data_IF_093943426954
#
_entry.id   IF_093943426954
#
_cell.length_a   1.000
_cell.length_b   1.000
_cell.length_c   1.000
_cell.angle_alpha   90.00
_cell.angle_beta   90.00
_cell.angle_gamma   90.00
#
_symmetry.space_group_name_H-M   'P 1'
#
loop_
_entity.id
_entity.type
_entity.pdbx_description
1 polymer ?
#
# COMPACT_ATOMS: atom_id res chain seq x y z
N UNK A 1 -8.85 -10.38 7.81
CA UNK A 1 -8.95 -10.60 6.61
C UNK A 1 -7.76 -12.17 7.18
N UNK A 2 -7.84 -13.62 6.66
CA UNK A 2 -6.43 -14.35 7.50
C UNK A 2 -5.42 -14.21 7.55
N UNK A 3 -5.15 -13.86 6.62
CA UNK A 3 -3.81 -13.56 5.96
C UNK A 3 -2.90 -12.30 6.59
N UNK A 4 -3.91 -11.22 6.79
CA UNK A 4 -3.09 -10.18 7.50
C UNK A 4 -3.19 -10.61 9.02
N UNK A 5 -3.67 -11.55 9.65
CA UNK A 5 -3.57 -11.95 11.03
C UNK A 5 -2.34 -12.39 10.67
N UNK A 6 -2.27 -13.34 9.63
CA UNK A 6 -1.05 -14.15 9.73
C UNK A 6 0.18 -13.55 9.63
N UNK A 7 0.13 -12.42 8.67
CA UNK A 7 1.20 -11.03 8.49
C UNK A 7 1.74 -10.58 9.53
N UNK A 8 0.34 -10.32 10.52
CA UNK A 8 0.64 -9.43 12.01
C UNK A 8 1.80 -10.12 12.67
N UNK A 9 0.99 -11.66 13.27
CA UNK A 9 1.73 -12.62 13.78
C UNK A 9 3.16 -13.01 13.35
N UNK A 10 3.77 -13.23 11.98
CA UNK A 10 4.66 -13.36 11.72
C UNK A 10 5.73 -12.09 11.48
N UNK A 11 5.44 -10.88 11.30
CA UNK A 11 6.29 -10.08 11.53
C UNK A 11 6.32 -9.67 13.39
N UNK A 12 5.73 -9.91 14.08
CA UNK A 12 6.01 -9.58 15.93
C UNK A 12 6.70 -10.81 16.18
N UNK A 13 6.63 -12.19 15.46
CA UNK A 13 7.65 -13.73 15.86
C UNK A 13 8.71 -13.69 15.47
N UNK A 14 9.70 -13.87 16.04
CA UNK A 14 11.36 -14.76 15.57
C UNK A 14 11.39 -15.54 14.74
N UNK A 15 10.04 -17.12 14.94
CA UNK A 15 9.82 -18.12 14.37
C UNK A 15 9.31 -18.03 13.07
N UNK A 16 11.15 -18.77 12.12
CA UNK A 16 10.76 -18.79 10.47
C UNK A 16 9.36 -19.77 10.03
N UNK A 17 8.66 -20.41 10.92
CA UNK A 17 7.57 -21.54 10.57
C UNK A 17 6.67 -20.56 10.77
N UNK A 18 6.31 -19.48 11.21
CA UNK A 18 5.12 -18.81 11.40
C UNK A 18 5.47 -18.00 9.57
N UNK A 19 6.44 -17.15 9.58
CA UNK A 19 6.25 -16.82 7.97
C UNK A 19 6.03 -17.45 6.95
N UNK A 20 6.81 -18.52 7.05
CA UNK A 20 6.44 -20.01 6.09
C UNK A 20 5.39 -20.12 6.16
N UNK A 21 4.64 -20.67 7.08
CA UNK A 21 2.95 -20.62 7.32
C UNK A 21 2.08 -19.44 6.14
N UNK A 22 2.46 -18.30 6.44
CA UNK A 22 1.85 -16.81 5.93
C UNK A 22 2.03 -17.22 4.45
N UNK A 23 3.42 -17.52 3.64
CA UNK A 23 3.77 -17.76 2.54
C UNK A 23 2.92 -19.06 1.85
N UNK A 24 2.39 -19.77 2.53
CA UNK A 24 2.00 -21.10 1.61
C UNK A 24 0.30 -21.06 2.02
N UNK A 25 -0.37 -19.81 2.91
CA UNK A 25 -1.51 -19.57 3.08
C UNK A 25 -1.81 -18.41 1.78
N UNK A 26 -0.63 -17.60 1.31
CA UNK A 26 -0.87 -16.68 0.47
C UNK A 26 -0.56 -17.12 -0.91
N UNK A 27 -0.06 -18.51 -0.80
CA UNK A 27 -0.47 -19.45 -2.09
C UNK A 27 -1.94 -19.67 -2.33
N UNK A 28 -2.16 -20.52 -0.99
CA UNK A 28 -3.10 -21.20 -1.21
C UNK A 28 -4.66 -20.25 -1.62
N UNK A 29 -4.57 -18.81 -1.35
CA UNK A 29 -5.78 -17.86 -1.74
C UNK A 29 -5.56 -17.40 -2.97
N UNK A 30 -4.36 -17.18 -3.40
CA UNK A 30 -3.74 -16.52 -4.97
C UNK A 30 -4.07 -17.90 -6.34
N UNK A 31 -4.16 -19.17 -5.54
CA UNK A 31 -4.35 -20.37 -6.65
C UNK A 31 -5.86 -20.56 -6.18
N UNK A 32 -6.52 -20.59 -5.45
CA UNK A 32 -8.14 -20.44 -5.13
C UNK A 32 -8.80 -19.12 -5.77
N UNK A 33 -7.82 -18.18 -6.08
CA UNK A 33 -8.74 -17.09 -6.79
C UNK A 33 -8.46 -17.00 -8.37
N UNK A 34 -9.45 -16.76 -9.25
CA UNK A 34 -9.06 -16.59 -10.60
C UNK A 34 -8.48 -15.24 -10.67
N UNK A 35 -7.22 -15.05 -11.22
CA UNK A 35 -6.32 -14.44 -11.38
C UNK A 35 -7.10 -13.71 -12.62
N UNK A 36 -7.35 -11.79 -12.32
CA UNK A 36 -7.81 -11.07 -12.45
C UNK A 36 -9.35 -11.18 -12.65
N UNK A 37 -9.68 -11.70 -11.43
CA UNK A 37 -11.37 -11.90 -11.33
C UNK A 37 -11.79 -10.55 -10.01
N UNK A 38 -12.61 -9.92 -10.15
CA UNK A 38 -12.76 -9.11 -8.99
C UNK A 38 -12.38 -9.33 -7.42
N UNK A 39 -12.40 -10.67 -7.32
CA UNK A 39 -12.60 -11.47 -6.15
C UNK A 39 -11.09 -11.09 -5.59
N UNK A 40 -10.03 -11.82 -6.66
CA UNK A 40 -8.72 -11.65 -6.55
C UNK A 40 -7.97 -10.45 -6.72
N UNK A 41 -8.89 -9.20 -7.21
CA UNK A 41 -8.12 -7.95 -7.37
C UNK A 41 -8.32 -7.09 -5.36
N UNK A 42 -9.86 -7.83 -5.01
CA UNK A 42 -10.64 -7.53 -3.57
C UNK A 42 -9.38 -7.76 -2.75
N UNK A 43 -8.83 -9.18 -3.07
CA UNK A 43 -7.55 -9.91 -2.45
C UNK A 43 -6.68 -9.11 -2.24
N UNK A 44 -6.11 -8.97 -3.43
CA UNK A 44 -4.92 -8.63 -3.50
C UNK A 44 -5.12 -6.84 -2.86
N UNK A 45 -6.17 -5.41 -2.74
CA UNK A 45 -6.43 -5.17 -2.33
C UNK A 45 -6.38 -4.92 -0.98
N UNK A 46 -6.79 -6.14 -0.41
CA UNK A 46 -7.28 -6.15 1.68
C UNK A 46 -5.59 -6.51 1.88
N UNK A 47 -4.86 -7.21 1.17
CA UNK A 47 -3.10 -7.81 1.45
C UNK A 47 -2.66 -6.20 1.34
N UNK A 48 -2.97 -5.70 0.48
CA UNK A 48 -2.06 -4.34 0.11
C UNK A 48 -1.97 -3.27 1.27
N UNK A 49 -3.56 -3.19 1.98
CA UNK A 49 -4.03 -2.53 2.70
C UNK A 49 -3.47 -2.74 4.28
N UNK A 50 -3.21 -4.43 4.43
CA UNK A 50 -2.75 -4.83 5.48
C UNK A 50 -1.22 -4.48 6.08
N UNK A 51 -0.60 -4.65 4.33
CA UNK A 51 1.34 -4.84 4.14
C UNK A 51 1.52 -2.93 4.70
N UNK A 52 0.69 -2.28 4.23
CA UNK A 52 1.00 -0.61 4.47
C UNK A 52 1.01 -0.28 5.64
N UNK A 53 -0.09 -1.09 6.80
CA UNK A 53 -0.36 -0.85 8.25
C UNK A 53 0.75 -1.23 8.45
N UNK A 54 1.16 -2.68 8.61
CA UNK A 54 2.54 -3.26 9.15
C UNK A 54 3.74 -2.24 9.14
N UNK A 55 4.04 -1.70 7.75
CA UNK A 55 4.98 -1.20 7.98
C UNK A 55 5.07 0.10 8.02
N UNK A 56 3.85 0.42 8.57
CA UNK A 56 3.33 2.30 9.34
C UNK A 56 3.25 3.50 8.41
N UNK A 57 2.85 2.75 7.52
CA UNK A 57 2.20 3.66 5.88
C UNK A 57 0.84 4.04 6.46
N UNK A 58 0.87 5.25 5.78
CA UNK A 58 -0.71 5.85 5.50
C UNK A 58 -1.32 5.39 4.47
N UNK A 59 -2.84 4.62 5.06
CA UNK A 59 -3.78 4.19 3.72
C UNK A 59 -4.41 5.76 3.16
N UNK A 60 -4.81 5.65 2.22
CA UNK A 60 -5.31 6.13 1.05
C UNK A 60 -6.88 6.24 1.38
N UNK A 61 -6.84 7.87 1.74
CA UNK A 61 -8.55 8.45 1.96
C UNK A 61 -8.89 9.17 0.42
N UNK A 62 -10.05 8.38 -0.07
CA UNK A 62 -10.03 9.04 -1.58
C UNK A 62 -10.61 10.72 -1.14
N UNK A 63 -11.40 10.94 0.57
CA UNK A 63 -12.49 11.90 0.43
C UNK A 63 -11.17 13.12 0.61
N UNK A 64 -10.10 13.03 0.81
CA UNK A 64 -9.16 14.15 1.04
C UNK A 64 -9.17 15.08 -0.41
N UNK A 65 -8.80 16.06 0.12
CA UNK A 65 -8.49 17.55 -1.32
C UNK A 65 -7.12 16.81 -1.70
N UNK A 66 -6.88 17.47 -2.81
CA UNK A 66 -5.27 16.86 -3.97
C UNK A 66 -4.26 17.29 -3.38
N UNK A 67 -4.39 18.58 -1.98
CA UNK A 67 -3.39 19.29 -1.07
C UNK A 67 -3.15 18.56 -0.35
N UNK A 68 -4.07 17.90 0.23
CA UNK A 68 -3.86 17.47 1.49
C UNK A 68 -3.72 15.81 1.55
N UNK A 69 -3.87 15.10 0.17
CA UNK A 69 -3.53 14.07 -0.60
C UNK A 69 -2.05 14.44 -1.14
N UNK A 70 -1.32 15.63 -1.32
CA UNK A 70 -0.07 15.52 -1.79
C UNK A 70 0.42 15.66 -0.71
N UNK A 71 0.21 16.31 0.58
CA UNK A 71 1.27 16.35 1.90
C UNK A 71 1.45 15.32 2.69
N UNK A 72 0.57 13.99 2.62
CA UNK A 72 0.39 13.22 3.39
C UNK A 72 1.79 12.01 2.49
N UNK A 73 1.64 12.40 1.24
CA UNK A 73 2.95 11.52 0.06
C UNK A 73 3.90 12.34 0.30
N UNK A 74 4.20 13.33 0.42
CA UNK A 74 5.66 14.22 1.30
C UNK A 74 6.16 13.76 2.25
N UNK A 75 4.98 13.77 3.40
CA UNK A 75 5.15 13.43 4.58
C UNK A 75 6.05 11.71 4.29
N UNK A 76 5.19 11.19 4.36
CA UNK A 76 5.52 9.98 4.05
C UNK A 76 7.18 9.73 2.98
N UNK A 77 7.29 10.24 1.87
CA UNK A 77 8.30 9.80 1.22
C UNK A 77 9.36 10.75 2.00
N UNK A 78 9.23 11.44 3.10
CA UNK A 78 10.55 12.43 4.04
C UNK A 78 11.11 11.48 4.43
N UNK A 79 9.93 11.05 5.53
CA UNK A 79 9.83 10.05 6.72
C UNK A 79 10.75 8.59 5.99
N UNK A 80 10.54 8.26 4.57
CA UNK A 80 10.44 7.46 4.65
C UNK A 80 11.95 6.58 4.43
N UNK A 81 12.19 5.55 4.90
CA UNK A 81 13.56 4.53 5.13
C UNK A 81 13.77 4.39 3.69
N UNK A 82 14.58 3.70 2.96
CA UNK A 82 15.23 2.77 2.32
C UNK A 82 14.06 1.58 1.72
N UNK A 83 13.29 1.11 2.88
CA UNK A 83 12.88 -0.18 2.63
C UNK A 83 11.49 0.33 2.36
N UNK A 84 10.76 1.39 3.26
CA UNK A 84 9.39 1.84 2.86
C UNK A 84 9.16 2.78 2.15
N UNK A 85 10.02 3.42 1.46
CA UNK A 85 10.22 4.31 0.16
C UNK A 85 8.96 3.96 -0.95
N UNK A 86 9.23 2.15 -0.85
CA UNK A 86 8.43 2.01 -2.41
C UNK A 86 7.01 1.88 -2.10
N UNK A 87 6.41 1.80 -0.59
CA UNK A 87 5.11 2.13 0.15
C UNK A 87 4.39 3.24 -0.13
N UNK A 88 5.23 4.56 -0.02
CA UNK A 88 5.12 5.88 -0.24
C UNK A 88 5.15 6.24 -1.51
N UNK A 89 5.88 5.47 -2.93
CA UNK A 89 5.38 5.01 -4.49
C UNK A 89 3.80 4.98 -4.44
N UNK A 90 3.82 3.68 -3.82
CA UNK A 90 2.43 3.25 -4.14
C UNK A 90 1.23 4.14 -3.42
N UNK A 91 1.53 4.49 -2.71
CA UNK A 91 0.60 5.72 -2.08
C UNK A 91 0.19 7.17 -2.82
N UNK A 92 0.88 7.48 -3.33
CA UNK A 92 0.98 8.49 -4.39
C UNK A 92 -0.01 7.99 -5.78
N UNK A 93 0.46 6.44 -6.37
CA UNK A 93 -0.19 5.91 -7.13
C UNK A 93 -1.67 5.63 -6.52
N UNK A 94 -1.64 4.91 -5.35
CA UNK A 94 -3.17 4.78 -4.91
C UNK A 94 -3.88 6.45 -4.85
N UNK A 95 -3.25 7.51 -4.57
CA UNK A 95 -4.08 8.52 -4.56
C UNK A 95 -4.46 9.16 -6.03
N UNK A 96 -3.65 9.17 -6.85
CA UNK A 96 -3.85 9.61 -8.53
C UNK A 96 -4.63 8.83 -8.92
N UNK A 97 -5.26 7.63 -8.76
CA UNK A 97 -6.37 6.86 -9.05
C UNK A 97 -7.47 7.51 -8.42
N UNK A 98 -7.84 8.10 -7.60
CA UNK A 98 -8.69 8.72 -6.71
C UNK A 98 -9.06 10.44 -7.50
N UNK A 99 -8.13 10.90 -8.24
CA UNK A 99 -8.43 12.64 -8.47
C UNK A 99 -9.05 12.03 -10.26
N UNK A 100 -9.80 12.11 -10.33
CA UNK A 100 -10.97 12.20 -11.49
C UNK A 100 -10.51 12.93 -12.19
N UNK A 101 -10.08 14.22 -12.20
CA UNK A 101 -9.52 15.91 -12.74
C UNK A 101 -8.28 15.52 -13.41
N UNK A 102 -8.31 15.80 -14.83
CA UNK A 102 -6.58 15.13 -15.23
C UNK A 102 -5.50 16.46 -14.90
N UNK A 103 -6.16 17.58 -15.26
CA UNK A 103 -5.25 18.94 -14.37
C UNK A 103 -5.13 18.90 -13.11
N UNK A 104 -5.39 17.98 -11.82
CA UNK A 104 -5.64 18.07 -10.43
C UNK A 104 -4.62 16.97 -10.73
N UNK A 105 -4.51 15.82 -11.60
CA UNK A 105 -3.79 14.73 -11.27
C UNK A 105 -2.73 15.18 -12.01
N UNK A 106 -2.41 15.83 -12.69
CA UNK A 106 -0.97 16.10 -13.09
C UNK A 106 -0.29 16.73 -12.23
N UNK A 107 -0.96 17.98 -11.61
CA UNK A 107 -0.47 18.80 -10.95
C UNK A 107 -0.09 18.02 -9.17
N UNK A 108 -0.63 17.70 -8.95
CA UNK A 108 -0.54 16.07 -7.37
C UNK A 108 0.89 15.50 -8.41
N UNK A 109 0.82 15.15 -9.33
CA UNK A 109 2.20 13.66 -9.51
C UNK A 109 3.06 14.80 -9.58
N UNK A 110 3.17 15.70 -10.22
CA UNK A 110 4.08 16.79 -10.45
C UNK A 110 4.78 17.34 -8.50
N UNK A 111 4.10 17.75 -7.93
CA UNK A 111 4.15 18.19 -7.09
C UNK A 111 4.29 17.27 -5.68
N UNK A 112 3.91 16.09 -5.84
CA UNK A 112 4.58 14.98 -5.20
C UNK A 112 5.06 14.39 -5.48
N UNK A 113 5.90 13.97 -6.83
CA UNK A 113 7.54 13.76 -7.39
C UNK A 113 8.67 14.23 -6.65
N UNK A 114 8.65 15.79 -6.05
CA UNK A 114 9.81 16.40 -6.11
C UNK A 114 9.58 16.48 -4.46
N UNK A 115 8.74 15.59 -3.75
CA UNK A 115 9.48 15.56 -2.39
C UNK A 115 9.83 14.35 -1.89
N UNK A 116 10.49 13.57 -3.07
CA UNK A 116 11.23 12.67 -2.87
C UNK A 116 13.21 12.91 -3.51
N UNK A 117 13.18 14.27 -3.55
CA UNK A 117 14.23 14.63 -4.11
C UNK A 117 15.34 15.55 -3.27
N UNK A 118 15.05 15.46 -1.99
CA UNK A 118 15.97 16.00 -0.96
C UNK A 118 16.95 15.37 -0.44
#
# INVERSE_FOLDING_TARGET
>A
MEMCNCLKKANSSSNEADKKACLELREKHVKALKKGSKQHEGYLNSLNSCEQELAGLPQTNPNLSTEEKTKIVCDCLKNATKQNRMGCFKLQSDYAKTISDLEEKKAFNINSQTCGTE
#
